data_IF_761781123166
#
_entry.id   IF_761781123166
#
_cell.length_a   1.000
_cell.length_b   1.000
_cell.length_c   1.000
_cell.angle_alpha   90.00
_cell.angle_beta   90.00
_cell.angle_gamma   90.00
#
_symmetry.space_group_name_H-M   'P 1'
#
loop_
_entity.id
_entity.type
_entity.pdbx_description
1 polymer ?
#
# COMPACT_ATOMS: atom_id res chain seq x y z
N UNK A 1 15.63 -12.68 -0.94
CA UNK A 1 15.92 -11.65 -1.29
C UNK A 1 15.26 -11.14 -0.50
N UNK A 2 15.28 -9.70 0.16
CA UNK A 2 14.35 -9.51 1.29
C UNK A 2 12.84 -9.01 0.32
N UNK A 3 11.77 -9.59 0.93
CA UNK A 3 10.64 -9.24 0.68
C UNK A 3 10.02 -7.71 0.54
N UNK A 4 10.60 -6.79 1.58
CA UNK A 4 10.59 -5.78 1.00
C UNK A 4 10.59 -5.12 -0.22
N UNK A 5 12.43 -5.21 -0.39
CA UNK A 5 12.57 -4.81 -1.64
C UNK A 5 11.58 -5.50 -2.97
N UNK A 6 11.13 -6.50 -3.01
CA UNK A 6 10.49 -6.90 -3.73
C UNK A 6 8.98 -6.28 -4.11
N UNK A 7 8.34 -5.68 -3.18
CA UNK A 7 7.30 -5.00 -2.85
C UNK A 7 7.46 -3.88 -3.61
N UNK A 8 8.85 -2.75 -2.92
CA UNK A 8 9.02 -1.73 -3.28
C UNK A 8 9.00 -1.75 -5.35
N UNK A 9 10.19 -2.87 -5.04
CA UNK A 9 9.90 -3.10 -7.11
C UNK A 9 9.06 -3.19 -8.00
N UNK A 10 8.11 -4.36 -7.11
CA UNK A 10 6.90 -4.28 -7.93
C UNK A 10 6.01 -2.88 -7.96
N UNK A 11 6.15 -2.06 -7.05
CA UNK A 11 5.18 -0.52 -6.84
C UNK A 11 5.96 0.25 -7.95
N UNK A 12 7.29 0.29 -8.10
CA UNK A 12 8.03 1.08 -8.86
C UNK A 12 7.54 0.70 -10.97
N UNK A 13 7.97 -0.88 -10.21
CA UNK A 13 7.91 -1.43 -12.23
C UNK A 13 6.05 -1.14 -12.90
N UNK A 14 5.16 -1.27 -11.56
CA UNK A 14 3.63 -0.76 -11.93
C UNK A 14 3.44 0.76 -12.41
N UNK A 15 4.01 1.12 -11.41
CA UNK A 15 3.92 3.14 -11.85
C UNK A 15 4.59 3.36 -13.36
N UNK A 16 5.91 2.75 -13.79
CA UNK A 16 6.30 3.13 -15.18
C UNK A 16 5.80 2.26 -15.43
N UNK A 17 5.35 1.11 -15.55
CA UNK A 17 4.21 0.52 -16.51
C UNK A 17 2.81 1.45 -16.63
N UNK A 18 2.22 2.35 -15.69
CA UNK A 18 1.13 2.67 -15.90
C UNK A 18 1.28 4.15 -16.84
N UNK A 19 2.70 4.71 -16.59
CA UNK A 19 2.77 6.00 -16.92
C UNK A 19 3.22 5.74 -18.18
N UNK A 20 3.97 4.72 -18.81
CA UNK A 20 4.91 4.21 -20.37
C UNK A 20 3.27 4.15 -20.89
N UNK A 21 1.67 2.92 -20.27
CA UNK A 21 0.87 2.81 -20.94
C UNK A 21 0.10 3.90 -21.47
N UNK A 22 0.25 4.78 -20.51
CA UNK A 22 -0.70 6.31 -20.73
C UNK A 22 -0.07 7.21 -21.72
N UNK A 23 1.36 7.35 -21.86
CA UNK A 23 2.11 8.31 -22.99
C UNK A 23 1.74 7.74 -24.16
N UNK A 24 1.68 6.53 -24.43
CA UNK A 24 1.76 5.70 -25.96
C UNK A 24 0.25 5.46 -26.11
N UNK A 25 -0.48 5.84 -25.30
CA UNK A 25 -2.19 5.34 -25.33
C UNK A 25 -2.63 4.06 -25.84
N UNK A 26 -1.41 3.43 -25.44
CA UNK A 26 -1.66 1.37 -24.78
C UNK A 26 -2.93 1.60 -23.56
N UNK A 27 -4.30 1.05 -24.16
CA UNK A 27 -5.24 1.41 -22.84
C UNK A 27 -4.79 -0.40 -22.14
N UNK A 28 -4.16 -1.37 -22.16
CA UNK A 28 -4.49 -2.38 -22.14
C UNK A 28 -2.80 -2.22 -21.03
N UNK A 29 -1.89 -1.51 -21.27
CA UNK A 29 -0.91 -1.77 -20.53
C UNK A 29 -0.87 -1.10 -19.31
N UNK A 30 -1.60 -0.08 -19.98
CA UNK A 30 -1.78 0.92 -18.66
C UNK A 30 -3.27 0.70 -17.49
N UNK A 31 -3.66 -0.36 -17.99
CA UNK A 31 -5.18 -1.28 -16.87
C UNK A 31 -4.30 -2.11 -16.21
N UNK A 32 -3.47 -2.33 -16.51
CA UNK A 32 -2.58 -3.54 -15.84
C UNK A 32 -1.97 -2.87 -15.26
N UNK A 33 -0.98 -1.93 -15.39
CA UNK A 33 -0.21 -1.12 -14.49
C UNK A 33 -0.72 -0.60 -13.10
N UNK A 34 -2.04 0.18 -13.56
CA UNK A 34 -3.12 0.39 -12.11
C UNK A 34 -3.46 -0.54 -11.70
N UNK A 35 -4.02 -1.64 -11.95
CA UNK A 35 -4.56 -2.73 -11.02
C UNK A 35 -3.42 -3.41 -10.40
N UNK A 36 -2.11 -3.26 -11.14
CA UNK A 36 -1.21 -4.45 -9.92
C UNK A 36 -0.78 -2.97 -8.74
N UNK A 37 -0.99 -1.97 -9.34
CA UNK A 37 -0.21 -0.60 -8.15
C UNK A 37 -1.35 -0.72 -7.46
N UNK A 38 -2.85 -0.83 -7.83
CA UNK A 38 -3.60 -0.65 -6.64
C UNK A 38 -3.68 -1.82 -5.54
N UNK A 39 -3.62 -3.20 -6.25
CA UNK A 39 -3.31 -3.91 -5.29
C UNK A 39 -2.38 -4.01 -4.23
N UNK A 40 -0.71 -3.61 -5.09
CA UNK A 40 -0.05 -3.09 -3.95
C UNK A 40 -0.42 -2.40 -3.03
N UNK A 41 -0.98 -1.14 -3.22
CA UNK A 41 -1.34 -0.05 -2.04
C UNK A 41 -2.39 -0.51 -1.32
N UNK A 42 -3.19 -1.68 -1.79
CA UNK A 42 -4.28 -1.89 -0.72
C UNK A 42 -3.69 -3.04 0.38
N UNK A 43 -2.56 -3.99 -0.32
CA UNK A 43 -2.22 -4.66 0.53
C UNK A 43 -1.19 -4.01 1.77
N UNK A 44 -0.40 -3.24 1.04
CA UNK A 44 0.38 -2.06 2.10
C UNK A 44 0.03 -1.28 2.86
N UNK A 45 -1.46 -0.62 2.75
CA UNK A 45 -2.62 -0.04 3.66
C UNK A 45 -2.86 -1.39 4.96
N UNK A 46 -3.71 -2.60 4.19
CA UNK A 46 -3.76 -3.35 5.11
C UNK A 46 -2.73 -4.02 5.98
N UNK A 47 -1.59 -4.32 5.73
CA UNK A 47 -0.43 -4.35 6.37
C UNK A 47 -0.18 -3.73 7.19
N UNK A 48 -0.42 -2.23 6.99
CA UNK A 48 0.17 -0.60 7.90
C UNK A 48 -0.97 -0.73 9.16
N UNK A 49 -2.12 -1.02 8.53
CA UNK A 49 -3.40 -0.76 9.27
C UNK A 49 -3.95 -1.82 10.62
N UNK A 50 -4.35 -3.29 9.58
CA UNK A 50 -5.10 -3.97 10.04
C UNK A 50 -3.97 -5.09 10.52
N UNK A 51 -2.91 -5.21 9.93
CA UNK A 51 -1.97 -6.54 10.69
C UNK A 51 -1.22 -6.12 12.02
N UNK A 52 -0.72 -4.36 11.51
CA UNK A 52 -0.09 -3.35 12.79
C UNK A 52 -1.16 -3.69 13.92
N UNK A 53 -2.38 -3.53 13.97
CA UNK A 53 -3.28 -2.94 14.96
C UNK A 53 -3.81 -4.72 15.75
N UNK A 54 -3.74 -5.62 15.23
CA UNK A 54 -4.18 -6.85 15.26
C UNK A 54 -2.72 -7.27 16.12
N UNK A 55 -1.37 -7.32 15.58
CA UNK A 55 -0.68 -7.42 16.31
C UNK A 55 0.19 -6.94 17.63
N UNK A 56 -0.83 -6.08 17.52
CA UNK A 56 -0.91 -5.23 19.13
C UNK A 56 -1.90 -5.70 20.06
N UNK A 57 -2.92 -6.20 19.51
CA UNK A 57 -4.18 -6.93 20.28
C UNK A 57 -3.66 -7.89 20.87
N UNK A 58 -2.11 -9.09 19.96
CA UNK A 58 -2.23 -10.14 20.40
C UNK A 58 -1.16 -10.89 21.13
N UNK A 59 -0.64 -9.48 21.67
CA UNK A 59 0.41 -9.72 22.90
C UNK A 59 0.09 -8.66 23.79
N UNK A 60 0.69 -8.98 25.08
CA UNK A 60 0.84 -7.74 26.12
C UNK A 60 2.16 -6.77 25.94
N UNK A 61 3.16 -7.97 25.57
CA UNK A 61 4.05 -7.27 25.36
C UNK A 61 4.59 -6.13 24.06
N UNK A 62 3.82 -6.50 23.35
CA UNK A 62 3.44 -5.82 21.68
C UNK A 62 2.74 -4.70 21.91
N UNK A 63 1.84 -4.80 23.14
CA UNK A 63 0.75 -3.94 23.02
C UNK A 63 1.69 -2.84 23.98
N UNK A 64 2.00 -2.90 25.54
CA UNK A 64 3.15 -2.26 25.64
C UNK A 64 3.88 -0.96 24.94
N UNK A 65 5.05 -2.03 23.94
CA UNK A 65 5.82 -1.53 22.92
C UNK A 65 5.19 -0.39 22.33
N UNK A 66 3.35 -0.77 21.92
CA UNK A 66 2.94 0.08 20.78
C UNK A 66 2.37 1.41 21.90
N UNK A 67 2.06 1.14 23.16
CA UNK A 67 1.16 1.99 23.64
C UNK A 67 2.70 3.29 24.11
N UNK A 68 3.73 2.63 24.44
CA UNK A 68 4.89 3.30 24.62
C UNK A 68 5.64 4.23 23.36
N UNK A 69 5.09 3.75 21.99
CA UNK A 69 5.53 4.47 20.92
C UNK A 69 5.01 6.31 20.97
N UNK A 70 5.50 7.14 20.17
CA UNK A 70 5.14 8.66 20.44
C UNK A 70 3.87 8.61 19.80
N UNK A 71 2.69 9.39 19.99
CA UNK A 71 1.68 9.37 19.44
C UNK A 71 1.90 9.74 17.89
N UNK A 72 2.73 10.87 17.40
CA UNK A 72 3.15 11.46 16.49
C UNK A 72 3.43 10.12 15.39
N UNK A 73 4.45 9.03 15.28
CA UNK A 73 4.56 7.56 15.14
C UNK A 73 3.43 6.92 15.04
N UNK A 74 2.00 6.86 15.70
CA UNK A 74 0.76 5.83 15.10
C UNK A 74 0.41 6.38 14.85
N UNK A 75 0.17 8.33 15.06
CA UNK A 75 -0.84 8.57 13.89
C UNK A 75 -0.49 8.66 12.81
N UNK A 76 1.11 9.15 12.21
CA UNK A 76 1.58 8.75 11.09
C UNK A 76 1.42 7.12 10.26
N UNK A 77 1.32 6.09 11.34
CA UNK A 77 1.32 5.18 10.73
C UNK A 77 0.08 4.83 10.40
N UNK A 78 -1.13 5.18 11.08
CA UNK A 78 -2.48 5.36 10.73
C UNK A 78 -3.20 6.03 9.80
N UNK A 79 -2.60 7.05 9.51
CA UNK A 79 -3.10 7.95 7.99
C UNK A 79 -2.02 7.86 7.18
N UNK A 80 -0.83 6.95 7.05
CA UNK A 80 -0.56 6.36 5.79
C UNK A 80 -0.86 4.94 5.37
N UNK A 81 -1.52 4.15 6.21
CA UNK A 81 -2.55 3.18 5.82
C UNK A 81 -3.35 3.21 5.25
N UNK A 82 -4.29 4.54 5.90
CA UNK A 82 -5.40 5.11 5.37
C UNK A 82 -5.32 5.58 3.93
N UNK A 83 -4.60 6.23 3.66
CA UNK A 83 -3.70 6.94 2.69
C UNK A 83 -3.56 5.72 1.59
N UNK A 84 -3.03 5.22 1.91
CA UNK A 84 -3.06 3.41 0.91
C UNK A 84 -3.69 2.82 0.60
N UNK A 85 -4.65 2.71 1.49
CA UNK A 85 -6.23 2.32 1.09
C UNK A 85 -7.42 2.86 0.37
N UNK A 86 -7.43 4.63 0.89
CA UNK A 86 -7.85 5.33 -0.59
C UNK A 86 -7.29 5.34 -1.95
N UNK A 87 -5.76 5.73 -1.88
CA UNK A 87 -5.46 5.53 -3.04
C UNK A 87 -5.26 3.95 -4.03
N UNK A 88 -5.11 3.10 -3.42
CA UNK A 88 -5.56 1.76 -3.77
C UNK A 88 -6.61 1.25 -4.49
N UNK A 89 -8.10 1.89 -3.95
CA UNK A 89 -9.33 1.85 -4.44
C UNK A 89 -9.29 2.98 -5.41
N UNK A 90 -8.80 4.36 -5.35
CA UNK A 90 -9.18 4.75 -6.27
C UNK A 90 -8.68 4.53 -7.58
N UNK A 91 -7.00 4.08 -7.11
CA UNK A 91 -6.48 3.79 -8.73
C UNK A 91 -7.08 1.85 -9.07
N UNK A 92 -7.84 1.26 -8.05
CA UNK A 92 -8.86 0.51 -9.02
C UNK A 92 -9.85 1.03 -9.91
N UNK A 93 -10.09 1.96 -9.09
CA UNK A 93 -11.66 2.82 -9.57
C UNK A 93 -10.53 3.11 -11.34
N UNK A 94 -9.68 3.71 -11.40
CA UNK A 94 -9.27 3.65 -12.84
C UNK A 94 -8.39 2.39 -13.60
N UNK A 95 -8.87 1.54 -12.84
CA UNK A 95 -8.25 0.11 -13.86
C UNK A 95 -9.68 -0.19 -14.57
N UNK A 96 -10.22 -0.28 -13.98
CA UNK A 96 -12.40 -0.48 -14.42
C UNK A 96 -12.71 0.38 -15.32
N UNK A 97 -13.06 1.65 -14.87
CA UNK A 97 -13.42 2.94 -15.80
C UNK A 97 -12.95 3.41 -16.59
#
# INVERSE_FOLDING_TARGET
MNQRIIFALTVICSVLAASIGSSFHIAIITKAGYCILAIALLIAGFLMLVLKHTEILSGKDRRDSWEDTPGEVKAVTIVGGLACLVAGAYTLFQCFF
#
